data_IF_312219760078
#
_entry.id   IF_312219760078
#
_cell.length_a   1.000
_cell.length_b   1.000
_cell.length_c   1.000
_cell.angle_alpha   90.00
_cell.angle_beta   90.00
_cell.angle_gamma   90.00
#
_symmetry.space_group_name_H-M   'P 1'
#
loop_
_entity.id
_entity.type
_entity.pdbx_description
1 polymer ?
#
# COMPACT_ATOMS: atom_id res chain seq x y z
N UNK A 1 -16.61 4.42 -3.45
CA UNK A 1 -17.19 3.15 -3.24
C UNK A 1 -16.73 2.51 -1.69
N UNK A 2 -15.09 2.44 -1.30
CA UNK A 2 -14.91 3.00 0.49
C UNK A 2 -14.85 3.78 0.65
N UNK A 3 -15.21 5.33 -0.28
CA UNK A 3 -15.20 6.32 -0.01
C UNK A 3 -17.13 6.53 -0.13
N UNK A 4 -17.49 6.16 -0.50
CA UNK A 4 -19.01 6.20 -0.98
C UNK A 4 -19.41 7.46 -2.08
N UNK A 5 -18.16 7.14 -2.60
CA UNK A 5 -18.79 7.99 -3.96
C UNK A 5 -19.20 7.80 -5.19
N UNK A 6 -19.48 6.65 -5.08
CA UNK A 6 -20.30 5.57 -6.24
C UNK A 6 -20.81 4.33 -6.06
N UNK A 7 -21.88 4.65 -7.11
CA UNK A 7 -22.99 3.20 -6.94
C UNK A 7 -22.33 1.72 -6.88
N UNK A 8 -21.53 1.59 -6.97
CA UNK A 8 -20.57 0.24 -6.93
C UNK A 8 -20.45 -0.40 -6.12
N UNK A 9 -20.61 -1.91 -6.07
CA UNK A 9 -20.26 -2.80 -4.68
C UNK A 9 -19.02 -3.53 -4.74
N UNK A 10 -18.05 -3.53 -3.49
CA UNK A 10 -16.47 -3.67 -3.52
C UNK A 10 -15.97 -4.98 -4.81
N UNK A 11 -16.12 -5.93 -4.63
CA UNK A 11 -16.44 -6.90 -5.61
C UNK A 11 -16.12 -6.13 -6.96
N UNK A 12 -17.38 -5.45 -7.67
CA UNK A 12 -17.47 -5.14 -8.86
C UNK A 12 -16.06 -4.55 -9.43
N UNK A 13 -15.69 -3.03 -8.48
CA UNK A 13 -15.04 -2.39 -8.90
C UNK A 13 -13.12 -2.56 -8.16
N UNK A 14 -13.33 -3.87 -7.95
CA UNK A 14 -11.73 -4.29 -7.66
C UNK A 14 -11.85 -5.48 -9.30
N UNK A 15 -13.28 -5.86 -10.15
CA UNK A 15 -13.00 -6.56 -11.55
C UNK A 15 -12.50 -5.31 -12.28
N UNK A 16 -13.72 -4.15 -12.21
CA UNK A 16 -13.23 -3.20 -12.98
C UNK A 16 -12.08 -2.15 -13.42
N UNK A 17 -11.30 -2.86 -12.13
CA UNK A 17 -10.53 -1.93 -11.79
C UNK A 17 -8.64 -3.22 -12.80
N UNK A 18 -9.22 -4.34 -12.46
CA UNK A 18 -8.36 -4.92 -13.16
C UNK A 18 -8.40 -5.29 -14.45
N UNK A 19 -9.85 -5.27 -14.72
CA UNK A 19 -9.80 -4.88 -16.44
C UNK A 19 -9.33 -3.86 -17.13
N UNK A 20 -9.11 -2.73 -16.16
CA UNK A 20 -8.22 -1.40 -16.83
C UNK A 20 -7.24 -1.46 -17.01
N UNK A 21 -6.62 -2.19 -15.70
CA UNK A 21 -4.75 -2.86 -15.50
C UNK A 21 -4.61 -3.77 -16.69
N UNK A 22 -5.13 -4.77 -16.75
CA UNK A 22 -4.86 -5.73 -18.36
C UNK A 22 -5.26 -5.36 -19.66
N UNK A 23 -6.43 -3.84 -19.87
CA UNK A 23 -6.38 -3.24 -20.81
C UNK A 23 -4.92 -2.59 -20.92
N UNK A 24 -4.41 -1.59 -20.15
CA UNK A 24 -3.28 -1.15 -20.44
C UNK A 24 -1.58 -1.77 -20.69
N UNK A 25 -1.80 -2.92 -20.03
CA UNK A 25 -1.37 -4.26 -20.13
C UNK A 25 -0.96 -4.43 -21.46
N UNK A 26 -1.77 -5.36 -22.07
CA UNK A 26 -2.28 -5.36 -23.14
C UNK A 26 -1.61 -4.48 -24.46
N UNK A 27 -1.77 -3.01 -24.00
CA UNK A 27 -0.86 -2.51 -25.08
C UNK A 27 0.37 -1.36 -24.87
N UNK A 28 1.01 -2.64 -24.13
CA UNK A 28 2.38 -1.97 -23.44
C UNK A 28 2.75 -0.38 -22.73
N UNK A 29 1.60 -0.04 -21.94
CA UNK A 29 1.33 1.26 -21.77
C UNK A 29 1.74 0.57 -19.73
N UNK A 30 2.64 1.62 -19.59
CA UNK A 30 2.73 1.38 -17.75
C UNK A 30 2.12 1.72 -17.18
N UNK A 31 1.86 0.53 -15.63
CA UNK A 31 0.58 0.70 -15.13
C UNK A 31 1.53 1.52 -13.76
N UNK A 32 0.91 2.23 -12.77
CA UNK A 32 0.98 2.64 -11.65
C UNK A 32 -0.69 2.32 -10.78
N UNK A 33 -0.05 1.72 -9.65
CA UNK A 33 -1.37 0.92 -8.55
C UNK A 33 -1.57 2.03 -7.54
N UNK A 34 -2.16 2.44 -7.35
CA UNK A 34 -2.15 3.55 -6.10
C UNK A 34 -3.10 3.26 -4.89
N UNK A 35 -3.87 2.03 -4.83
CA UNK A 35 -4.55 1.38 -3.92
C UNK A 35 -3.63 1.92 -2.27
N UNK A 36 -2.35 1.20 -2.25
CA UNK A 36 -2.02 1.28 -0.87
C UNK A 36 -2.16 2.41 0.34
N UNK A 37 -1.91 3.79 -0.77
CA UNK A 37 -1.81 5.25 0.12
C UNK A 37 -3.62 6.19 0.18
N UNK A 38 -4.13 5.01 -0.63
CA UNK A 38 -5.80 4.80 0.08
C UNK A 38 -5.86 4.28 1.34
N UNK A 39 -4.79 3.27 1.90
CA UNK A 39 -4.99 3.00 2.74
C UNK A 39 -4.82 3.93 4.07
N UNK A 40 -3.32 4.51 4.19
CA UNK A 40 -2.76 5.17 4.73
C UNK A 40 -3.71 6.20 4.62
N UNK A 41 -4.08 7.10 4.05
CA UNK A 41 -4.83 8.19 4.07
C UNK A 41 -6.53 7.98 4.85
N UNK A 42 -6.43 7.00 4.83
CA UNK A 42 -7.87 6.35 5.69
C UNK A 42 -7.62 5.92 7.21
N UNK A 43 -5.89 6.07 7.76
CA UNK A 43 -5.66 5.90 8.90
C UNK A 43 -6.12 4.38 9.23
N UNK A 44 -5.45 3.74 8.22
CA UNK A 44 -5.28 1.74 8.25
C UNK A 44 -4.10 1.90 9.09
N UNK A 45 -3.33 0.59 9.62
CA UNK A 45 -2.52 0.38 10.03
C UNK A 45 -1.52 0.45 9.02
N UNK A 46 -0.39 0.78 9.58
CA UNK A 46 0.60 0.36 7.90
C UNK A 46 1.04 -0.65 7.75
N UNK A 47 0.77 -2.06 8.66
CA UNK A 47 0.94 -3.15 8.08
C UNK A 47 -0.09 -3.36 6.79
N UNK A 48 -1.36 -2.98 7.02
CA UNK A 48 -2.43 -2.56 5.85
C UNK A 48 -2.15 -2.11 4.88
N UNK A 49 -1.16 -1.30 5.05
CA UNK A 49 -1.06 -0.37 3.61
C UNK A 49 0.33 -0.91 2.94
N UNK A 50 0.97 -1.74 3.58
CA UNK A 50 1.98 -2.52 2.80
C UNK A 50 1.50 -4.01 2.69
N UNK A 51 0.66 -4.30 2.85
CA UNK A 51 -0.10 -5.59 1.96
C UNK A 51 -0.78 -5.21 1.11
N UNK A 52 -1.64 -4.24 1.12
CA UNK A 52 -2.19 -3.38 0.19
C UNK A 52 -1.45 -3.12 -1.20
N UNK A 53 0.01 -2.78 -0.92
CA UNK A 53 0.91 -2.80 -2.32
C UNK A 53 1.26 -3.85 -2.39
N UNK A 54 1.51 -4.82 -2.00
CA UNK A 54 2.21 -6.12 -2.40
C UNK A 54 0.45 -6.76 -3.25
N UNK A 55 -0.59 -6.58 -2.90
CA UNK A 55 -1.77 -7.12 -3.66
C UNK A 55 -1.82 -6.08 -4.57
N UNK A 56 -1.57 -4.79 -4.56
CA UNK A 56 -1.24 -4.02 -6.25
C UNK A 56 -0.67 -4.52 -7.14
N UNK A 57 0.74 -4.65 -6.84
CA UNK A 57 1.87 -4.83 -7.73
C UNK A 57 1.56 -6.40 -8.28
N UNK A 58 1.00 -6.98 -7.00
CA UNK A 58 0.96 -8.78 -7.74
C UNK A 58 -0.37 -8.72 -8.86
N UNK A 59 -1.56 -8.05 -8.23
CA UNK A 59 -2.61 -7.96 -9.48
C UNK A 59 -1.88 -7.55 -10.50
N UNK A 60 -0.90 -6.12 -10.89
CA UNK A 60 -0.88 -5.89 -11.89
C UNK A 60 0.42 -6.36 -12.78
N UNK A 61 0.94 -7.17 -11.78
CA UNK A 61 1.86 -8.79 -12.28
C UNK A 61 0.87 -9.74 -13.11
N UNK A 62 0.45 -10.33 -12.40
CA UNK A 62 -0.57 -11.34 -13.10
C UNK A 62 -1.48 -11.10 -13.73
N UNK A 63 -1.91 -9.60 -14.30
CA UNK A 63 -2.28 -9.15 -15.41
C UNK A 63 -1.69 -8.56 -16.33
N UNK A 64 -0.23 -9.06 -16.55
CA UNK A 64 0.57 -8.96 -18.13
C UNK A 64 1.05 -7.28 -17.89
N UNK A 65 1.54 -6.64 -17.21
CA UNK A 65 1.90 -5.64 -16.92
C UNK A 65 3.20 -5.62 -16.83
N UNK A 66 4.32 -5.14 -17.62
CA UNK A 66 5.50 -5.15 -18.19
C UNK A 66 6.44 -4.00 -17.13
N UNK A 67 6.02 -3.01 -17.19
CA UNK A 67 6.77 -1.88 -16.63
C UNK A 67 5.21 -1.20 -15.44
N UNK A 68 5.55 -1.59 -14.26
CA UNK A 68 5.17 -0.92 -12.99
C UNK A 68 5.79 0.07 -12.15
N UNK A 69 5.08 1.12 -11.90
CA UNK A 69 5.04 2.43 -11.15
C UNK A 69 4.82 1.90 -9.76
N UNK A 70 5.74 1.59 -9.06
CA UNK A 70 5.54 1.72 -7.52
C UNK A 70 5.72 2.83 -6.85
N UNK A 71 4.45 3.31 -6.38
CA UNK A 71 3.97 4.75 -5.54
C UNK A 71 4.30 4.86 -4.31
N UNK A 72 5.72 5.30 -3.91
CA UNK A 72 5.36 5.50 -2.12
C UNK A 72 5.64 6.71 -1.61
N UNK A 73 4.41 7.03 -1.43
CA UNK A 73 3.85 8.46 -0.48
C UNK A 73 4.08 8.78 0.80
N UNK A 74 5.55 9.27 0.90
CA UNK A 74 5.79 9.35 2.47
C UNK A 74 4.68 10.54 3.78
N UNK A 75 5.26 10.75 4.47
CA UNK A 75 4.56 11.61 5.87
C UNK A 75 2.86 11.31 5.66
N UNK A 76 2.35 9.94 5.34
CA UNK A 76 1.11 9.18 5.33
C UNK A 76 1.10 7.69 6.09
N UNK A 77 -0.25 8.37 7.30
CA UNK A 77 -0.76 9.24 7.38
C UNK A 77 0.19 10.27 8.58
N UNK A 78 -0.86 11.38 8.34
CA UNK A 78 -0.17 12.73 9.43
C UNK A 78 0.48 11.84 10.45
N UNK A 79 1.65 12.79 11.30
CA UNK A 79 1.92 12.19 12.54
C UNK A 79 2.78 11.03 12.32
N UNK A 80 3.23 10.41 11.43
CA UNK A 80 4.25 9.37 11.21
C UNK A 80 5.76 10.38 11.05
N UNK A 81 6.98 9.82 11.77
CA UNK A 81 8.11 9.84 12.15
C UNK A 81 8.92 9.92 10.42
N UNK A 82 9.82 10.45 10.40
CA UNK A 82 10.41 9.98 8.97
C UNK A 82 11.05 8.57 8.91
N UNK A 83 11.79 8.27 10.29
CA UNK A 83 11.94 6.62 10.69
C UNK A 83 11.08 5.87 10.29
N UNK A 84 9.86 5.96 10.72
CA UNK A 84 9.01 4.93 10.67
C UNK A 84 8.14 4.70 8.94
N UNK A 85 8.49 5.89 8.71
CA UNK A 85 7.27 6.60 7.44
C UNK A 85 8.95 5.41 6.35
N UNK A 86 10.16 5.63 6.63
CA UNK A 86 11.15 5.44 5.88
C UNK A 86 11.26 3.56 5.78
N UNK A 87 11.02 2.95 6.95
CA UNK A 87 10.98 1.41 7.55
C UNK A 87 9.69 1.10 6.86
N UNK A 88 8.36 1.49 6.82
CA UNK A 88 7.26 1.61 5.85
C UNK A 88 7.66 1.47 4.57
N UNK A 89 7.90 2.58 4.14
CA UNK A 89 8.69 2.40 2.39
C UNK A 89 9.01 1.61 2.10
N UNK A 90 10.28 0.92 2.69
CA UNK A 90 11.44 0.14 2.64
C UNK A 90 10.40 -1.28 2.83
N UNK A 91 9.60 -1.67 3.23
CA UNK A 91 8.89 -3.02 3.77
C UNK A 91 7.97 -2.95 2.12
N UNK A 92 7.05 -1.92 1.93
CA UNK A 92 6.92 -2.00 0.77
C UNK A 92 7.49 -2.40 -0.18
N UNK A 93 8.72 -1.63 -0.46
CA UNK A 93 9.81 -2.01 -1.30
C UNK A 93 10.38 -3.61 -1.60
N UNK A 94 10.61 -3.97 -0.18
CA UNK A 94 11.26 -4.99 -0.39
C UNK A 94 10.38 -6.53 -0.85
N UNK A 95 8.62 -6.14 -0.44
CA UNK A 95 7.90 -6.63 -0.99
C UNK A 95 7.17 -7.00 -2.58
N UNK A 96 7.25 -5.24 -2.89
CA UNK A 96 6.88 -5.13 -4.25
C UNK A 96 8.64 -5.25 -5.16
N UNK A 97 9.57 -5.57 -4.84
CA UNK A 97 10.81 -6.45 -5.62
C UNK A 97 10.72 -7.68 -6.04
N UNK A 98 10.05 -7.92 -4.82
CA UNK A 98 10.58 -9.63 -4.66
C UNK A 98 9.55 -10.35 -5.67
N UNK A 99 8.69 -9.15 -6.38
CA UNK A 99 8.21 -9.90 -7.48
C UNK A 99 8.73 -9.60 -8.93
N UNK A 100 9.85 -8.73 -8.87
CA UNK A 100 10.33 -8.39 -9.62
C UNK A 100 10.97 -9.74 -10.75
N UNK A 101 10.84 -9.67 -12.23
CA UNK A 101 11.56 -10.74 -12.96
C UNK A 101 11.54 -10.20 -14.34
N UNK A 102 12.62 -10.85 -15.44
CA UNK A 102 12.22 -10.13 -16.92
C UNK A 102 11.16 -9.68 -17.40
N UNK A 103 9.97 -9.95 -17.36
CA UNK A 103 8.44 -9.93 -17.57
C UNK A 103 8.07 -8.84 -16.61
N UNK A 104 8.36 -8.47 -15.20
CA UNK A 104 7.64 -7.51 -14.87
C UNK A 104 8.94 -6.06 -13.59
N UNK A 105 9.01 -5.34 -14.72
CA UNK A 105 10.56 -4.04 -13.84
C UNK A 105 9.47 -2.93 -13.07
N UNK A 106 9.74 -2.80 -12.47
CA UNK A 106 9.30 -2.08 -11.06
C UNK A 106 10.07 -0.82 -11.23
N UNK A 107 9.04 0.34 -11.10
CA UNK A 107 10.00 1.86 -11.24
C UNK A 107 9.40 2.47 -10.09
N UNK A 108 10.41 2.87 -8.70
CA UNK A 108 9.65 3.50 -7.51
C UNK A 108 9.98 5.19 -7.97
N UNK A 109 8.46 5.77 -7.90
CA UNK A 109 7.95 6.89 -7.45
C UNK A 109 7.88 7.32 -5.99
N UNK A 110 8.97 7.92 -5.55
CA UNK A 110 8.45 8.89 -4.82
C UNK A 110 7.68 9.92 -4.45
N UNK A 111 6.45 10.02 -3.39
CA UNK A 111 6.51 11.58 -3.44
C UNK A 111 6.20 12.03 -1.64
N UNK A 112 5.59 13.40 -1.41
CA UNK A 112 5.47 13.74 -0.14
C UNK A 112 3.95 13.38 0.13
N UNK A 113 3.51 13.31 1.10
CA UNK A 113 2.04 13.26 1.41
C UNK A 113 1.23 14.69 1.65
N UNK A 114 0.12 14.70 0.88
CA UNK A 114 -0.57 15.93 0.84
C UNK A 114 -1.30 16.47 2.39
N UNK A 115 -1.43 15.75 3.00
CA UNK A 115 -2.14 15.78 4.30
C UNK A 115 -0.79 16.50 5.16
N UNK A 116 0.49 16.73 5.11
CA UNK A 116 1.43 16.57 5.99
C UNK A 116 1.73 17.88 5.79
N UNK A 117 1.43 19.08 4.56
CA UNK A 117 1.61 20.59 4.38
C UNK A 117 1.31 21.62 5.31
N UNK A 118 1.54 22.09 5.94
CA UNK A 118 1.26 23.04 7.00
C UNK A 118 0.94 24.12 6.18
N UNK A 119 -0.14 25.19 6.60
CA UNK A 119 -0.62 26.21 5.74
C UNK A 119 0.43 27.43 5.79
N UNK A 120 1.27 27.38 6.54
CA UNK A 120 2.54 28.43 6.50
C UNK A 120 3.40 27.97 5.16
N UNK A 121 3.44 28.80 4.71
CA UNK A 121 4.45 28.33 2.86
C UNK A 121 5.96 28.20 3.29
N UNK A 122 6.53 29.15 4.22
CA UNK A 122 7.85 28.97 4.27
C UNK A 122 7.92 27.29 5.20
N UNK A 123 7.32 26.92 5.96
CA UNK A 123 7.26 25.56 6.47
C UNK A 123 6.82 24.55 5.72
N UNK A 124 6.27 24.83 4.73
CA UNK A 124 5.38 23.81 3.99
C UNK A 124 6.85 23.72 2.86
N UNK A 125 7.28 25.01 2.51
CA UNK A 125 8.74 24.54 1.58
C UNK A 125 9.98 23.34 2.31
N UNK A 126 10.26 24.21 4.16
CA UNK A 126 10.29 23.06 4.63
C UNK A 126 10.46 21.31 4.52
N UNK A 127 8.93 21.27 4.36
CA UNK A 127 8.36 19.89 4.36
C UNK A 127 8.35 19.31 3.48
N UNK A 128 8.61 20.23 2.45
CA UNK A 128 9.06 19.74 0.75
C UNK A 128 10.45 18.92 0.66
N UNK A 129 11.20 20.01 1.17
CA UNK A 129 12.55 19.73 1.21
C UNK A 129 12.86 18.44 1.94
N UNK A 130 12.62 18.01 3.33
CA UNK A 130 12.36 17.39 4.53
C UNK A 130 12.43 16.32 4.04
N UNK A 131 10.51 15.85 3.14
CA UNK A 131 10.16 15.03 2.96
C UNK A 131 11.48 14.25 1.10
N UNK A 132 11.48 15.17 0.55
CA UNK A 132 11.68 14.72 -0.61
C UNK A 132 13.72 14.03 0.12
N UNK A 133 14.15 14.66 0.97
CA UNK A 133 15.61 14.55 1.25
C UNK A 133 15.34 12.96 1.67
N UNK A 134 14.63 12.52 3.15
CA UNK A 134 14.18 11.22 3.28
C UNK A 134 13.84 10.09 2.42
N UNK A 135 12.73 10.55 1.24
CA UNK A 135 12.38 9.66 -0.07
C UNK A 135 13.61 9.30 -0.98
N UNK A 136 14.84 10.28 -0.90
CA UNK A 136 15.80 9.49 -1.75
C UNK A 136 16.84 8.52 -1.05
N UNK A 137 16.50 7.93 -0.20
CA UNK A 137 16.62 6.64 0.68
C UNK A 137 16.36 5.60 -0.15
N UNK A 138 15.14 5.88 -0.95
CA UNK A 138 14.72 4.87 -1.90
C UNK A 138 14.92 4.66 -2.72
N UNK A 139 16.20 5.47 -3.16
CA UNK A 139 16.84 5.55 -4.63
C UNK A 139 15.68 5.72 -5.99
N UNK A 140 15.21 6.77 -5.96
CA UNK A 140 13.98 6.47 -6.79
C UNK A 140 14.52 6.52 -7.82
N UNK A 141 13.42 6.25 -9.37
CA UNK A 141 13.71 6.44 -10.87
C UNK A 141 12.94 7.93 -10.59
N UNK A 142 11.72 7.85 -9.90
CA UNK A 142 10.54 8.96 -10.32
C UNK A 142 10.48 10.19 -9.10
N UNK A 143 10.81 10.80 -9.22
CA UNK A 143 10.13 12.05 -8.30
C UNK A 143 8.93 12.93 -8.66
N UNK A 144 7.68 12.42 -7.93
CA UNK A 144 6.40 13.52 -7.72
C UNK A 144 6.93 14.47 -6.99
N UNK A 145 6.65 16.15 -7.45
CA UNK A 145 6.63 16.24 -7.08
C UNK A 145 5.33 17.59 -6.50
N UNK A 146 5.53 17.64 -5.27
CA UNK A 146 3.96 18.11 -4.91
C UNK A 146 3.86 19.73 -4.31
N UNK A 147 2.99 20.33 -4.96
CA UNK A 147 3.55 22.31 -4.79
C UNK A 147 3.34 22.21 -3.25
N UNK A 148 3.96 22.93 -2.77
CA UNK A 148 4.44 23.17 -1.55
C UNK A 148 3.19 24.24 -0.94
N UNK A 149 2.11 24.52 -1.66
CA UNK A 149 1.38 25.45 -1.28
C UNK A 149 -0.23 24.68 -0.72
N UNK A 150 0.46 22.97 -1.24
CA UNK A 150 -0.91 22.19 -0.78
C UNK A 150 -1.88 22.27 0.05
N UNK A 151 -1.24 22.81 1.47
CA UNK A 151 -2.07 22.95 2.59
C UNK A 151 -2.89 24.40 2.75
N UNK A 152 -2.56 25.12 1.56
CA UNK A 152 -3.10 26.30 1.62
C UNK A 152 -3.90 27.10 0.33
N UNK A 153 -3.35 27.04 -0.73
CA UNK A 153 -4.34 27.18 -2.25
C UNK A 153 -3.97 26.42 -3.49
N UNK A 154 -5.09 26.48 -4.20
CA UNK A 154 -4.86 25.56 -5.54
C UNK A 154 -3.41 25.84 -6.14
N UNK A 155 -2.39 24.99 -6.24
CA UNK A 155 -1.32 25.11 -6.88
C UNK A 155 -0.88 26.20 -8.58
N UNK A 156 -0.47 27.31 -8.58
CA UNK A 156 -0.35 27.50 -9.60
C UNK A 156 0.84 27.51 -10.79
N UNK A 157 0.98 28.25 -11.43
CA UNK A 157 2.42 27.35 -12.57
C UNK A 157 3.51 27.47 -11.81
N UNK A 158 3.54 28.98 -11.23
CA UNK A 158 4.85 29.62 -10.56
C UNK A 158 5.14 28.52 -9.26
N UNK A 159 3.99 28.59 -8.38
CA UNK A 159 3.82 27.43 -7.10
C UNK A 159 4.96 26.32 -7.63
N UNK A 160 4.55 25.81 -8.90
CA UNK A 160 5.06 24.41 -9.04
C UNK A 160 6.40 24.10 -9.54
N UNK A 161 6.35 25.44 -10.47
CA UNK A 161 8.12 25.73 -10.92
C UNK A 161 9.06 26.01 -9.65
N UNK A 162 8.85 27.14 -8.47
CA UNK A 162 9.57 27.14 -7.56
C UNK A 162 9.63 25.63 -6.56
N UNK A 163 8.53 25.03 -6.22
CA UNK A 163 8.61 23.84 -5.77
C UNK A 163 9.67 22.60 -6.93
N UNK A 164 9.77 23.27 -7.98
CA UNK A 164 10.79 22.05 -8.47
C UNK A 164 11.80 22.12 -7.96
N UNK A 165 11.91 23.75 -7.98
CA UNK A 165 13.13 24.61 -7.89
C UNK A 165 13.98 23.56 -6.61
N UNK A 166 13.24 23.89 -5.96
CA UNK A 166 13.45 23.28 -4.24
C UNK A 166 13.67 21.66 -4.11
N UNK A 167 12.67 20.91 -5.14
CA UNK A 167 13.08 19.49 -5.36
C UNK A 167 14.35 19.24 -5.77
N UNK A 168 14.80 19.85 -6.67
CA UNK A 168 16.00 19.74 -8.09
C UNK A 168 17.26 20.26 -6.70
N UNK A 169 17.20 21.24 -6.27
CA UNK A 169 18.48 21.96 -4.80
C UNK A 169 18.69 20.44 -4.31
N UNK A 170 17.78 19.71 -3.62
CA UNK A 170 17.27 18.46 -2.87
C UNK A 170 18.40 17.51 -3.51
N UNK A 171 17.64 17.12 -4.53
CA UNK A 171 18.12 15.63 -5.15
C UNK A 171 19.51 16.00 -5.14
N UNK A 172 19.87 17.17 -6.24
CA UNK A 172 21.63 17.73 -6.10
C UNK A 172 22.39 17.04 -5.11
N UNK A 173 21.88 17.99 -4.22
CA UNK A 173 22.57 17.75 -2.93
C UNK A 173 22.64 15.86 -2.80
N UNK A 174 21.48 15.49 -2.36
CA UNK A 174 21.54 13.98 -1.60
C UNK A 174 22.74 13.09 -3.09
N UNK A 175 22.61 13.62 -4.49
CA UNK A 175 23.31 12.57 -5.30
C UNK A 175 24.60 13.09 -5.23
N UNK A 176 25.66 14.19 -4.77
CA UNK A 176 26.92 14.68 -4.32
C UNK A 176 26.47 13.73 -3.11
N UNK A 177 26.23 13.28 -1.94
CA UNK A 177 26.22 12.39 -1.15
C UNK A 177 25.03 12.70 0.20
N UNK A 178 25.08 11.34 0.68
CA UNK A 178 24.12 11.86 1.66
C UNK A 178 23.66 10.67 2.43
N UNK A 179 23.91 10.68 3.85
CA UNK A 179 24.21 9.35 4.94
C UNK A 179 22.85 8.45 4.50
N UNK A 180 22.79 7.44 4.21
CA UNK A 180 22.02 6.12 4.40
C UNK A 180 21.35 5.83 5.41
N UNK A 181 20.50 6.22 5.89
CA UNK A 181 19.31 6.68 6.24
C UNK A 181 18.46 5.21 6.37
N UNK A 182 18.56 4.59 5.47
CA UNK A 182 17.74 3.06 5.33
C UNK A 182 18.74 2.16 6.59
N UNK A 183 20.03 2.38 6.66
CA UNK A 183 21.07 1.39 7.73
C UNK A 183 19.99 1.88 9.14
N UNK A 184 19.64 2.50 9.42
CA UNK A 184 19.63 3.24 10.42
C UNK A 184 18.50 2.00 11.68
N UNK A 185 19.22 1.17 12.83
CA UNK A 185 18.46 0.62 13.20
C UNK A 185 16.87 0.29 13.49
N UNK A 186 16.58 1.52 14.29
CA UNK A 186 15.23 1.60 14.34
C UNK A 186 14.39 1.59 12.93
N UNK A 187 15.16 1.77 11.58
CA UNK A 187 14.21 1.97 10.33
C UNK A 187 14.41 0.37 10.13
N UNK A 188 15.21 -0.38 9.87
CA UNK A 188 15.10 -2.05 9.92
C UNK A 188 14.46 -2.62 10.66
N UNK A 189 14.24 -2.29 12.12
CA UNK A 189 13.55 -2.99 12.62
C UNK A 189 11.99 -2.48 12.11
N UNK A 190 11.74 -1.83 11.79
CA UNK A 190 10.21 -1.03 11.19
C UNK A 190 9.96 -1.93 10.28
N UNK A 191 11.04 -1.76 9.45
CA UNK A 191 10.83 -2.52 8.03
C UNK A 191 10.30 -4.35 8.57
N UNK A 192 11.59 -4.31 8.92
CA UNK A 192 11.08 -6.19 9.28
C UNK A 192 10.14 -6.63 9.46
N UNK A 193 9.57 -5.85 11.23
CA UNK A 193 8.13 -5.72 11.58
C UNK A 193 7.14 -6.30 10.56
N UNK A 194 7.40 -4.76 9.84
CA UNK A 194 5.80 -4.66 8.56
C UNK A 194 5.33 -5.64 7.33
N UNK A 195 7.24 -6.50 7.22
CA UNK A 195 7.25 -7.31 6.56
C UNK A 195 6.65 -8.45 6.61
N UNK A 196 6.79 -8.95 7.89
CA UNK A 196 6.26 -10.02 8.85
C UNK A 196 4.55 -9.98 9.20
N UNK A 197 4.21 -8.72 9.38
CA UNK A 197 3.38 -8.38 9.82
C UNK A 197 2.02 -8.37 8.51
N UNK A 198 2.69 -7.66 7.24
CA UNK A 198 2.08 -7.77 6.32
C UNK A 198 1.91 -9.44 5.47
N UNK A 199 2.82 -10.27 5.48
CA UNK A 199 2.97 -11.48 5.55
C UNK A 199 1.71 -12.17 6.45
N UNK A 200 1.34 -12.20 7.70
CA UNK A 200 0.46 -12.89 7.90
C UNK A 200 -0.96 -12.38 7.29
N UNK A 201 -1.18 -10.75 7.18
CA UNK A 201 -2.22 -10.74 6.32
C UNK A 201 -2.25 -11.06 4.72
N UNK A 202 -1.30 -11.66 4.15
CA UNK A 202 -1.11 -11.88 3.10
C UNK A 202 -1.95 -14.04 3.06
N UNK A 203 -1.51 -14.35 4.15
CA UNK A 203 -1.07 -15.70 4.53
C UNK A 203 -2.96 -15.76 4.53
N UNK A 204 -3.60 -14.97 5.39
CA UNK A 204 -5.15 -15.12 6.17
C UNK A 204 -6.17 -14.76 4.43
N UNK A 205 -5.68 -13.94 3.69
CA UNK A 205 -6.31 -13.60 2.68
C UNK A 205 -6.29 -15.02 2.11
N UNK A 206 -5.27 -15.42 1.71
CA UNK A 206 -4.80 -16.85 0.80
C UNK A 206 -5.91 -17.53 1.30
N UNK A 207 -6.09 -18.01 2.73
CA UNK A 207 -6.75 -19.23 3.58
C UNK A 207 -8.48 -19.02 3.38
N UNK A 208 -8.21 -18.05 3.17
CA UNK A 208 -10.35 -17.76 3.02
C UNK A 208 -11.05 -19.08 2.18
N UNK A 209 -10.64 -19.10 1.06
CA UNK A 209 -11.84 -20.22 0.69
C UNK A 209 -11.66 -21.30 1.67
N UNK A 210 -10.29 -21.64 2.37
CA UNK A 210 -10.37 -22.95 3.58
C UNK A 210 -11.19 -22.59 4.24
N UNK A 211 -11.28 -21.57 4.60
CA UNK A 211 -11.98 -21.12 6.14
C UNK A 211 -13.48 -20.48 5.79
N UNK A 212 -13.96 -20.23 4.97
CA UNK A 212 -15.39 -19.58 4.24
C UNK A 212 -15.56 -20.74 2.70
N UNK A 213 -16.26 -21.76 3.13
CA UNK A 213 -16.82 -22.56 1.72
C UNK A 213 -16.91 -21.92 0.75
N UNK A 214 -18.21 -21.26 1.18
CA UNK A 214 -18.67 -20.02 -0.46
C UNK A 214 -17.93 -19.05 -1.28
N UNK A 215 -15.99 -19.16 -1.05
CA UNK A 215 -15.34 -18.72 -1.42
C UNK A 215 -14.64 -19.86 -2.59
N UNK A 216 -14.94 -20.92 -2.37
CA UNK A 216 -14.14 -22.19 -3.05
C UNK A 216 -14.46 -22.53 -4.06
N UNK A 217 -16.20 -22.13 -5.19
CA UNK A 217 -16.07 -21.85 -6.04
C UNK A 217 -15.86 -20.86 -7.01
N UNK A 218 -15.48 -19.93 -6.64
CA UNK A 218 -14.52 -18.81 -7.53
C UNK A 218 -13.23 -19.14 -7.85
N UNK A 219 -12.75 -19.61 -6.81
CA UNK A 219 -11.10 -19.80 -7.16
C UNK A 219 -11.06 -20.88 -8.83
N UNK A 220 -12.01 -21.56 -8.77
CA UNK A 220 -11.87 -22.68 -10.06
C UNK A 220 -12.96 -21.82 -11.55
N UNK A 221 -13.24 -20.36 -11.31
CA UNK A 221 -14.15 -19.67 -12.18
C UNK A 221 -12.95 -18.59 -12.95
N UNK A 222 -11.90 -18.21 -12.35
CA UNK A 222 -11.56 -17.46 -13.07
C UNK A 222 -10.86 -18.22 -14.58
N UNK A 223 -11.23 -18.20 -15.85
CA UNK A 223 -10.85 -18.48 -16.74
C UNK A 223 -9.52 -17.85 -17.07
N UNK A 224 -8.59 -18.79 -17.42
CA UNK A 224 -7.49 -18.21 -17.99
C UNK A 224 -7.42 -16.93 -18.96
N UNK A 225 -6.88 -15.46 -18.31
CA UNK A 225 -7.43 -14.43 -19.19
C UNK A 225 -5.73 -15.27 -20.14
N UNK A 226 -6.44 -14.97 -21.52
CA UNK A 226 -5.63 -15.65 -22.32
C UNK A 226 -4.07 -15.50 -22.33
N UNK A 227 -3.00 -16.24 -21.95
CA UNK A 227 -1.70 -16.60 -21.76
C UNK A 227 -1.24 -16.03 -20.64
N UNK A 228 -1.39 -16.98 -19.77
CA UNK A 228 -0.77 -16.75 -18.33
C UNK A 228 0.72 -16.65 -18.73
N UNK A 229 1.89 -16.12 -18.36
CA UNK A 229 3.00 -16.05 -18.52
C UNK A 229 3.94 -17.57 -18.21
N UNK A 230 4.24 -18.31 -18.96
CA UNK A 230 4.65 -19.52 -18.91
C UNK A 230 5.34 -20.18 -17.70
N UNK A 231 5.73 -19.09 -16.46
CA UNK A 231 6.35 -19.11 -15.19
C UNK A 231 5.82 -19.38 -14.07
N UNK A 232 5.45 -19.35 -13.28
CA UNK A 232 5.09 -18.62 -11.76
C UNK A 232 6.27 -17.64 -11.94
N UNK A 233 5.70 -16.67 -10.80
CA UNK A 233 6.86 -15.60 -10.24
C UNK A 233 7.72 -16.99 -9.57
N UNK A 234 9.15 -16.25 -9.44
CA UNK A 234 9.97 -16.79 -8.82
C UNK A 234 9.75 -16.48 -7.22
N UNK A 235 9.43 -17.95 -6.57
CA UNK A 235 9.15 -17.82 -4.97
C UNK A 235 8.71 -16.30 -4.61
N UNK A 236 8.14 -16.09 -4.12
CA UNK A 236 8.41 -15.44 -2.36
C UNK A 236 8.81 -16.74 -1.19
N UNK A 237 9.86 -16.92 -1.71
CA UNK A 237 10.86 -18.23 -0.81
C UNK A 237 9.96 -18.08 0.74
N UNK A 238 8.96 -19.09 0.66
CA UNK A 238 8.97 -19.37 2.78
C UNK A 238 7.66 -19.08 2.87
N UNK A 239 6.13 -18.68 1.41
CA UNK A 239 4.98 -18.50 1.89
C UNK A 239 4.25 -19.54 0.70
N UNK A 240 3.64 -20.56 1.48
CA UNK A 240 2.59 -21.20 1.11
C UNK A 240 1.61 -19.80 0.94
N UNK A 241 1.07 -19.44 -0.42
CA UNK A 241 0.13 -18.60 -0.59
C UNK A 241 -0.60 -18.77 -1.84
N UNK A 242 -1.54 -19.04 -2.02
CA UNK A 242 -2.20 -19.28 -3.33
C UNK A 242 -2.39 -17.72 -3.69
N UNK A 243 -1.61 -17.39 -4.81
CA UNK A 243 -1.86 -16.71 -5.49
C UNK A 243 -3.35 -16.04 -6.36
N UNK A 244 -3.99 -17.21 -6.89
CA UNK A 244 -5.75 -17.02 -6.98
C UNK A 244 -6.07 -16.33 -6.20
N UNK A 245 -6.19 -16.49 -5.19
CA UNK A 245 -7.05 -16.26 -3.72
C UNK A 245 -6.46 -14.56 -3.50
N UNK A 246 -5.50 -14.24 -3.70
CA UNK A 246 -4.87 -12.87 -3.45
C UNK A 246 -5.22 -11.62 -5.06
N UNK A 247 -5.45 -12.61 -5.81
CA UNK A 247 -5.92 -11.80 -6.80
C UNK A 247 -7.11 -12.08 -7.53
N UNK A 248 -7.98 -12.64 -6.57
CA UNK A 248 -9.87 -12.62 -7.18
C UNK A 248 -10.92 -11.51 -6.51
N UNK A 249 -11.36 -10.88 -7.21
CA UNK A 249 -12.18 -10.18 -6.60
C UNK A 249 -12.91 -10.19 -5.99
N UNK A 250 -12.73 -11.26 -5.70
CA UNK A 250 -14.38 -11.40 -4.66
C UNK A 250 -13.63 -12.45 -3.21
N UNK A 251 -12.51 -12.82 -3.37
CA UNK A 251 -11.74 -13.04 -2.11
C UNK A 251 -11.39 -11.42 -1.81
N UNK A 252 -10.95 -11.06 -1.87
CA UNK A 252 -10.30 -9.41 -1.57
C UNK A 252 -11.25 -8.63 -1.32
N UNK A 253 -12.70 -8.66 -1.93
CA UNK A 253 -13.65 -8.03 -1.64
C UNK A 253 -13.91 -8.57 -0.24
N UNK A 254 -14.47 -9.68 0.29
CA UNK A 254 -14.59 -10.91 1.18
C UNK A 254 -13.60 -10.19 2.17
N UNK A 255 -12.35 -10.00 1.90
CA UNK A 255 -11.11 -9.59 3.15
C UNK A 255 -11.00 -8.44 3.63
N UNK A 256 -11.96 -7.53 2.60
CA UNK A 256 -12.23 -5.66 3.28
C UNK A 256 -13.30 -6.20 4.04
N UNK A 257 -14.56 -6.69 3.67
CA UNK A 257 -15.85 -7.11 4.27
C UNK A 257 -15.69 -8.08 6.09
N UNK A 258 -14.12 -8.78 5.74
CA UNK A 258 -14.31 -9.23 7.53
C UNK A 258 -13.29 -8.22 7.80
N UNK A 259 -12.60 -7.67 7.34
CA UNK A 259 -11.85 -6.78 8.25
C UNK A 259 -10.59 -7.20 8.28
N UNK A 260 -10.02 -8.00 7.83
CA UNK A 260 -8.37 -8.22 6.91
C UNK A 260 -7.69 -6.89 6.46
N UNK A 261 -8.26 -6.60 5.77
CA UNK A 261 -7.88 -4.97 5.19
C UNK A 261 -8.92 -4.00 5.84
N UNK A 262 -8.89 -3.18 6.74
CA UNK A 262 -9.62 -2.43 7.55
C UNK A 262 -8.85 -1.12 7.69
N UNK A 263 -9.56 0.17 8.09
CA UNK A 263 -9.56 1.47 8.36
C UNK A 263 -10.43 1.92 9.26
N UNK A 264 -9.76 2.97 10.03
CA UNK A 264 -11.19 3.41 10.68
C UNK A 264 -12.31 4.30 10.25
N UNK A 265 -11.55 5.32 9.24
CA UNK A 265 -12.35 5.93 8.01
C UNK A 265 -13.87 5.03 6.95
N UNK A 266 -13.58 3.75 7.40
CA UNK A 266 -14.48 2.81 6.59
C UNK A 266 -16.17 2.58 7.48
N UNK A 267 -15.79 3.38 8.87
CA UNK A 267 -16.94 2.86 9.65
C UNK A 267 -18.36 3.18 9.00
N UNK A 268 -19.05 2.35 9.30
CA UNK A 268 -20.72 2.30 8.67
C UNK A 268 -20.68 2.24 7.15
N UNK A 269 -19.50 1.63 6.09
CA UNK A 269 -19.89 1.33 4.97
C UNK A 269 -20.51 0.04 4.66
N UNK A 270 -21.66 -0.20 4.13
CA UNK A 270 -21.97 -1.72 3.84
C UNK A 270 -21.36 -2.30 3.44
N UNK A 271 -20.40 -2.35 2.24
CA UNK A 271 -19.28 -2.63 2.30
C UNK A 271 -18.07 -3.25 2.59
N UNK A 272 -17.72 -2.64 3.53
CA UNK A 272 -16.37 -2.69 4.36
C UNK A 272 -16.53 -2.67 5.83
N UNK A 273 -15.68 -3.45 6.68
CA UNK A 273 -15.87 -4.07 8.21
C UNK A 273 -15.91 -2.77 9.13
N UNK A 274 -15.07 -1.61 9.12
CA UNK A 274 -14.59 -0.08 9.51
C UNK A 274 -14.66 -0.24 10.88
N UNK A 275 -14.07 -1.26 11.31
CA UNK A 275 -14.19 -1.32 12.83
C UNK A 275 -12.77 -1.46 13.79
N UNK A 276 -12.27 -2.12 12.57
CA UNK A 276 -10.68 -1.10 13.34
C UNK A 276 -10.15 -0.04 13.71
N UNK A 277 -9.36 0.25 14.99
CA UNK A 277 -8.80 1.07 15.99
C UNK A 277 -7.61 1.76 15.40
N UNK A 278 -6.91 2.43 15.35
CA UNK A 278 -5.87 2.69 15.23
C UNK A 278 -5.11 3.89 15.55
N UNK A 279 -4.11 3.84 16.26
CA UNK A 279 -3.49 5.21 16.75
C UNK A 279 -2.32 5.36 16.19
N UNK A 280 -1.59 6.55 16.30
CA UNK A 280 -0.49 6.90 16.17
C UNK A 280 0.57 6.95 17.47
N UNK A 281 1.48 5.97 17.56
CA UNK A 281 2.16 5.08 18.67
C UNK A 281 3.13 5.52 18.30
N UNK A 282 4.37 6.30 19.27
CA UNK A 282 6.14 6.52 18.41
C UNK A 282 6.19 6.62 17.12
N UNK A 283 5.64 7.27 16.67
CA UNK A 283 5.84 8.26 14.72
C UNK A 283 5.15 6.74 14.13
N UNK A 284 4.68 5.72 14.33
CA UNK A 284 3.78 4.72 13.43
C UNK A 284 2.38 4.24 13.69
N UNK A 285 1.46 4.43 12.59
CA UNK A 285 0.18 3.94 12.98
C UNK A 285 -0.03 2.27 12.40
N UNK A 286 -0.84 2.26 13.89
CA UNK A 286 -0.83 1.09 14.70
C UNK A 286 -2.34 0.79 15.02
N UNK A 287 -2.32 -1.15 14.53
CA UNK A 287 -4.17 -1.43 15.56
C UNK A 287 -3.74 -1.11 16.72
N UNK A 288 -4.77 -1.02 17.81
CA UNK A 288 -4.99 -0.81 18.90
C UNK A 288 -6.07 -1.37 19.71
N UNK A 289 -6.02 -2.06 20.71
CA UNK A 289 -7.67 -2.63 21.44
C UNK A 289 -8.19 -1.22 22.07
N UNK A 290 -9.43 -1.37 21.24
CA UNK A 290 -10.34 -0.25 21.79
C UNK A 290 -10.82 0.08 23.17
N UNK A 291 -10.67 -0.95 23.89
CA UNK A 291 -11.03 -0.84 25.39
C UNK A 291 -9.56 -0.69 26.18
N UNK A 292 -8.39 -0.95 25.76
CA UNK A 292 -6.87 -0.52 26.83
C UNK A 292 -6.12 0.40 25.52
N UNK A 293 -6.94 1.12 24.53
CA UNK A 293 -5.50 1.80 23.88
C UNK A 293 -4.16 1.21 23.59
N UNK A 294 -3.82 -0.06 24.25
CA UNK A 294 -2.74 -0.74 23.73
C UNK A 294 -2.45 -0.90 21.99
N UNK A 295 -1.18 -0.90 21.94
CA UNK A 295 -1.11 -1.90 20.64
C UNK A 295 -1.25 -3.33 20.26
N UNK A 296 -2.29 -3.73 19.56
CA UNK A 296 -2.34 -4.76 19.19
C UNK A 296 -1.57 -5.53 17.86
N UNK A 297 -0.17 -6.81 17.86
CA UNK A 297 0.16 -7.27 16.49
C UNK A 297 -0.79 -7.85 15.98
N UNK A 298 -0.24 -7.81 14.31
CA UNK A 298 -1.57 -8.38 13.55
C UNK A 298 -1.96 -9.50 12.95
N UNK A 299 -0.84 -10.34 13.84
CA UNK A 299 -1.10 -12.19 13.93
C UNK A 299 -1.87 -12.04 15.46
N UNK A 300 -2.16 -11.23 16.11
CA UNK A 300 -3.77 -11.18 17.16
C UNK A 300 -4.58 -10.96 16.61
N UNK A 301 -4.47 -9.88 15.95
CA UNK A 301 -5.54 -9.43 15.59
C UNK A 301 -6.81 -9.89 14.28
N UNK A 302 -5.73 -10.95 13.36
CA UNK A 302 -5.91 -11.44 12.23
C UNK A 302 -6.21 -13.11 12.64
N UNK A 303 -5.74 -13.64 13.78
CA UNK A 303 -6.33 -14.74 14.62
C UNK A 303 -7.85 -14.71 15.19
N UNK A 304 -8.05 -13.19 15.57
CA UNK A 304 -9.31 -12.93 16.49
C UNK A 304 -10.04 -12.66 15.31
N UNK A 305 -10.23 -12.51 13.93
CA UNK A 305 -11.18 -12.51 12.68
C UNK A 305 -11.57 -13.62 12.00
N UNK A 306 -10.12 -14.99 12.02
CA UNK A 306 -10.46 -16.43 11.46
C UNK A 306 -10.89 -16.54 12.58
N UNK A 307 -10.67 -17.58 13.47
CA UNK A 307 -11.74 -17.52 14.84
C UNK A 307 -12.66 -17.48 14.82
N UNK A 308 -13.57 -16.15 14.65
CA UNK A 308 -14.49 -15.79 14.36
C UNK A 308 -15.24 -15.80 13.56
N UNK A 309 -14.78 -16.18 11.98
CA UNK A 309 -15.13 -16.62 10.68
C UNK A 309 -15.29 -18.44 11.12
N UNK A 310 -14.29 -19.33 11.48
CA UNK A 310 -15.05 -20.35 11.82
C UNK A 310 -15.67 -21.20 12.85
N UNK A 311 -16.15 -20.32 13.34
CA UNK A 311 -17.22 -20.02 14.81
C UNK A 311 -18.50 -20.01 13.79
N UNK A 312 -18.36 -18.97 12.87
CA UNK A 312 -19.91 -18.54 11.98
C UNK A 312 -20.13 -19.51 10.93
N UNK A 313 -19.39 -20.50 10.49
CA UNK A 313 -19.28 -21.21 9.79
C UNK A 313 -19.55 -22.75 9.88
N UNK A 314 -19.73 -23.01 11.36
CA UNK A 314 -19.95 -24.08 12.07
C UNK A 314 -21.33 -24.39 12.46
#
# INVERSE_FOLDING_TARGET
>A
MLDRRGPRGVEQSITEAQEAIAWHAARGVPVEVNEAHHWSLRDAPDAVAVAAAYLGALNAKCLGVKDYVAQYMFNTPPGTTAAMDLGKMLAKLELIESLADDGFRVWRQVRAGLASFPADLDMAKGQLAASTMVSMNLKPHIVHVVGFCEGHHAATPEDIIESCKIVHGVIRNCLDGMPDMSLAQEVQERKNQLVEEAKVLLRAISDLPEIVPELRDTAERAQPMSQAPATPPMEVANLDIDINALTNPRILAYAIKAGLLDAPHLTGNPHACGRIRTAMINGACVTIDPATGKHIPESQRVERILSGLRQAGT
#
